data_IF_453458937440
#
_entry.id   IF_453458937440
#
_cell.length_a   1.000
_cell.length_b   1.000
_cell.length_c   1.000
_cell.angle_alpha   90.00
_cell.angle_beta   90.00
_cell.angle_gamma   90.00
#
_symmetry.space_group_name_H-M   'P 1'
#
loop_
_entity.id
_entity.type
_entity.pdbx_description
1 polymer ?
#
# COMPACT_ATOMS: atom_id res chain seq x y z
N UNK A 1 -8.07 -25.07 7.62
CA UNK A 1 -8.21 -24.37 8.95
C UNK A 1 -8.58 -23.27 8.22
N UNK A 2 -10.04 -22.26 8.56
CA UNK A 2 -10.35 -21.22 7.98
C UNK A 2 -9.05 -20.06 8.89
N UNK A 3 -8.11 -19.64 7.49
CA UNK A 3 -7.18 -18.36 8.24
C UNK A 3 -8.63 -17.38 8.35
N UNK A 4 -9.41 -17.04 9.61
CA UNK A 4 -10.24 -15.91 9.78
C UNK A 4 -9.60 -14.97 9.36
N UNK A 5 -10.35 -13.75 8.54
CA UNK A 5 -9.96 -12.59 8.18
C UNK A 5 -9.74 -11.91 9.15
N UNK A 6 -9.06 -11.94 9.83
CA UNK A 6 -9.10 -11.12 10.75
C UNK A 6 -8.94 -8.97 11.32
N UNK A 7 -8.65 -9.16 10.00
CA UNK A 7 -8.39 -7.34 9.61
C UNK A 7 -9.75 -6.86 10.02
N UNK A 8 -10.76 -7.07 11.04
CA UNK A 8 -11.71 -5.88 12.03
C UNK A 8 -11.02 -4.56 11.73
N UNK A 9 -10.43 -4.04 10.16
CA UNK A 9 -10.03 -2.48 10.78
C UNK A 9 -11.31 -1.86 9.51
N UNK A 10 -12.01 -0.73 10.51
CA UNK A 10 -12.94 -0.14 9.41
C UNK A 10 -11.68 0.95 8.69
N UNK A 11 -12.05 1.02 7.37
CA UNK A 11 -11.33 1.80 6.51
C UNK A 11 -12.03 2.85 6.34
N UNK A 12 -11.21 4.28 6.25
CA UNK A 12 -12.27 5.63 6.44
C UNK A 12 -11.78 5.89 4.99
N UNK A 13 -12.71 6.59 3.98
CA UNK A 13 -12.53 6.79 2.50
C UNK A 13 -12.46 5.95 1.28
N UNK A 14 -13.40 4.80 1.44
CA UNK A 14 -13.76 3.75 0.75
C UNK A 14 -13.53 2.07 0.78
N UNK A 15 -13.10 1.60 0.27
CA UNK A 15 -13.09 -0.13 0.53
C UNK A 15 -11.81 -0.52 0.23
N UNK A 16 -11.22 0.07 -0.89
CA UNK A 16 -9.60 -0.33 -0.79
C UNK A 16 -9.07 -1.19 -1.25
N UNK A 17 -8.73 -1.68 0.28
CA UNK A 17 -8.39 -2.23 1.33
C UNK A 17 -9.06 -3.77 1.89
N UNK A 18 -9.80 -4.29 1.92
CA UNK A 18 -10.97 -4.72 2.31
C UNK A 18 -10.81 -6.21 1.93
N UNK A 19 -10.78 -6.47 0.40
CA UNK A 19 -10.91 -7.08 0.09
C UNK A 19 -8.90 -8.07 0.26
N UNK A 20 -7.96 -7.38 0.40
CA UNK A 20 -6.79 -8.21 0.73
C UNK A 20 -6.95 -8.52 1.97
N UNK A 21 -5.82 -9.98 1.75
CA UNK A 21 -5.26 -10.58 3.01
C UNK A 21 -4.41 -10.05 4.21
N UNK A 22 -3.67 -9.46 3.72
CA UNK A 22 -3.28 -8.68 4.13
C UNK A 22 -3.37 -7.08 4.14
N UNK A 23 -3.57 -6.12 4.66
CA UNK A 23 -3.73 -4.61 4.58
C UNK A 23 -2.10 -4.00 4.23
N UNK A 24 -1.97 -3.29 3.48
CA UNK A 24 -0.77 -2.77 3.47
C UNK A 24 0.16 -2.20 4.67
N UNK A 25 -0.56 -1.71 5.24
CA UNK A 25 0.06 -1.01 6.71
C UNK A 25 -0.09 -2.13 7.56
N UNK A 26 -0.02 -2.89 7.50
CA UNK A 26 0.44 -4.62 8.15
C UNK A 26 1.67 -5.10 7.78
N UNK A 27 1.71 -5.07 6.25
CA UNK A 27 2.99 -5.83 5.25
C UNK A 27 4.15 -4.41 5.71
N UNK A 28 3.91 -3.31 5.31
CA UNK A 28 4.70 -2.12 5.79
C UNK A 28 5.29 -2.14 6.92
N UNK A 29 4.53 -2.10 8.45
CA UNK A 29 4.99 -2.27 9.55
C UNK A 29 5.66 -3.46 9.78
N UNK A 30 5.39 -4.66 9.73
CA UNK A 30 6.10 -6.12 9.86
C UNK A 30 7.32 -6.00 9.15
N UNK A 31 7.61 -5.40 8.43
CA UNK A 31 8.79 -5.34 6.98
C UNK A 31 9.65 -3.95 7.58
N UNK A 32 9.41 -3.42 8.57
CA UNK A 32 9.86 -2.25 9.09
C UNK A 32 10.62 -1.44 7.67
N UNK A 33 9.52 -0.74 6.84
CA UNK A 33 9.63 -0.41 5.80
C UNK A 33 9.47 1.27 6.04
N UNK A 34 10.01 1.91 5.39
CA UNK A 34 10.51 3.19 5.64
C UNK A 34 9.04 3.98 4.79
N UNK A 35 9.36 5.38 4.78
CA UNK A 35 8.30 6.23 4.34
C UNK A 35 7.79 5.92 2.76
N UNK A 36 8.77 5.75 2.15
CA UNK A 36 9.01 6.21 0.62
C UNK A 36 8.56 4.60 -0.38
N UNK A 37 9.03 3.28 0.82
CA UNK A 37 8.92 2.28 0.23
C UNK A 37 7.31 2.11 0.59
N UNK A 38 7.09 2.68 1.87
CA UNK A 38 5.82 1.79 2.35
C UNK A 38 4.72 3.02 1.69
N UNK A 39 4.66 4.08 0.95
CA UNK A 39 4.13 4.65 0.22
C UNK A 39 3.53 4.42 -1.08
N UNK A 40 4.85 3.76 -1.82
CA UNK A 40 5.06 2.62 -2.71
C UNK A 40 3.95 1.29 -3.17
N UNK A 41 4.29 0.77 -1.49
CA UNK A 41 3.41 -0.54 -1.52
C UNK A 41 1.55 -0.43 -1.21
N UNK A 42 1.59 0.95 -0.58
CA UNK A 42 0.23 1.35 -0.13
C UNK A 42 -1.04 1.69 -1.44
N UNK A 43 0.24 2.33 -2.44
CA UNK A 43 -0.69 2.93 -3.94
C UNK A 43 -0.47 1.84 -5.01
N UNK A 44 0.65 0.82 -4.88
CA UNK A 44 0.41 -0.18 -5.90
C UNK A 44 -0.68 -1.38 -5.22
N UNK A 45 -1.23 -1.26 -4.07
CA UNK A 45 -2.55 -2.33 -3.88
C UNK A 45 -3.96 -1.63 -3.91
N UNK A 46 -3.59 -0.07 -4.21
CA UNK A 46 -4.86 0.21 -4.07
C UNK A 46 -5.18 1.26 -5.29
N UNK A 47 -4.41 1.30 -6.58
CA UNK A 47 -4.25 1.63 -7.73
C UNK A 47 -6.45 1.26 -8.45
N UNK A 48 -6.38 -0.22 -8.44
CA UNK A 48 -7.69 -0.90 -9.01
C UNK A 48 -8.69 -0.94 -8.15
N UNK A 49 -9.08 -0.04 -6.86
CA UNK A 49 -9.93 0.17 -6.43
C UNK A 49 -10.07 1.76 -5.93
N UNK A 50 -9.25 2.34 -6.01
CA UNK A 50 -9.59 3.66 -5.71
C UNK A 50 -9.29 4.99 -6.97
N UNK A 51 -7.90 5.11 -7.42
CA UNK A 51 -7.30 6.21 -8.04
C UNK A 51 -6.43 5.92 -9.44
N UNK A 52 -6.90 4.63 -9.92
CA UNK A 52 -6.35 4.13 -11.17
C UNK A 52 -5.11 4.73 -11.12
N UNK A 53 -4.43 5.10 -12.34
CA UNK A 53 -3.34 5.72 -12.78
C UNK A 53 -2.86 7.06 -12.48
N UNK A 54 -3.49 7.65 -11.09
CA UNK A 54 -2.94 8.75 -10.17
C UNK A 54 -2.05 8.01 -9.55
N UNK A 55 -2.24 6.75 -9.13
CA UNK A 55 -1.59 5.67 -7.71
C UNK A 55 -0.29 5.64 -8.34
N UNK A 56 -0.31 4.58 -9.42
CA UNK A 56 0.33 4.36 -10.09
C UNK A 56 1.61 5.51 -10.50
N UNK A 57 0.97 6.59 -11.11
CA UNK A 57 1.85 7.78 -10.87
C UNK A 57 2.54 8.23 -9.37
N UNK A 58 1.86 8.29 -8.62
CA UNK A 58 2.74 8.57 -7.45
C UNK A 58 3.30 7.46 -6.92
N UNK A 59 3.28 6.39 -7.05
CA UNK A 59 4.10 5.02 -6.79
C UNK A 59 5.49 5.05 -7.70
N UNK A 60 5.38 5.24 -8.89
CA UNK A 60 6.51 5.72 -9.91
C UNK A 60 7.31 7.02 -8.63
N UNK A 61 6.65 8.11 -8.81
CA UNK A 61 7.48 9.42 -8.42
C UNK A 61 8.26 9.10 -6.82
N UNK A 62 7.38 7.87 -5.61
CA UNK A 62 8.75 7.60 -4.49
C UNK A 62 9.99 6.51 -4.51
N UNK A 63 9.20 5.70 -6.09
CA UNK A 63 10.64 5.03 -6.85
C UNK A 63 12.08 5.64 -7.43
N UNK A 64 11.25 7.16 -8.35
CA UNK A 64 12.14 7.82 -8.80
C UNK A 64 13.28 8.43 -7.55
N UNK A 65 12.38 8.94 -6.66
CA UNK A 65 12.57 9.67 -5.03
C UNK A 65 13.79 9.02 -4.57
N UNK A 66 13.40 7.31 -4.50
CA UNK A 66 14.73 6.65 -3.74
C UNK A 66 15.66 6.56 -4.43
N UNK A 67 15.40 6.00 -5.81
CA UNK A 67 16.59 6.08 -6.71
C UNK A 67 17.86 7.14 -7.00
N UNK A 68 17.30 8.33 -6.72
CA UNK A 68 17.90 9.71 -6.47
C UNK A 68 18.20 9.73 -5.26
N UNK A 69 18.22 9.09 -3.99
CA UNK A 69 19.03 9.21 -3.95
C UNK A 69 20.01 8.11 -3.01
N UNK A 70 20.05 7.25 -4.20
CA UNK A 70 20.93 6.13 -3.89
C UNK A 70 22.35 6.37 -5.40
N UNK A 71 22.01 7.40 -6.18
CA UNK A 71 22.73 7.92 -7.03
C UNK A 71 24.09 9.26 -6.05
#
# INVERSE_FOLDING_TARGET
MEVANTNNRKQIGGSHYEKMTIEPIDFITSNNMGFCEGNIIKYICRYKDKNGGEDLKKAKWYIDFLIKAYE
#
